data_IF_538343924433
#
_entry.id   IF_538343924433
#
_cell.length_a   1.000
_cell.length_b   1.000
_cell.length_c   1.000
_cell.angle_alpha   90.00
_cell.angle_beta   90.00
_cell.angle_gamma   90.00
#
_symmetry.space_group_name_H-M   'P 1'
#
loop_
_entity.id
_entity.type
_entity.pdbx_description
1 polymer ?
#
# COMPACT_ATOMS: atom_id res chain seq x y z
N UNK A 1 6.31 -3.31 -2.03
CA UNK A 1 7.18 -2.68 -0.72
C UNK A 1 6.11 -2.60 0.14
N UNK A 2 6.32 -3.53 1.30
CA UNK A 2 5.39 -3.70 2.22
C UNK A 2 6.16 -2.76 3.59
N UNK A 3 4.96 -1.94 3.91
CA UNK A 3 5.13 -1.01 4.56
C UNK A 3 5.79 -2.05 6.29
N UNK A 4 4.77 -2.73 6.99
CA UNK A 4 5.02 -3.54 7.74
C UNK A 4 6.23 -4.43 8.13
N UNK A 5 6.75 -4.64 6.64
CA UNK A 5 8.27 -5.62 6.43
C UNK A 5 9.18 -5.02 6.97
N UNK A 6 9.22 -3.73 6.52
CA UNK A 6 10.33 -2.73 6.52
C UNK A 6 10.35 -2.60 7.82
N UNK A 7 9.28 -2.22 8.71
CA UNK A 7 9.26 -1.99 10.05
C UNK A 7 9.94 -3.07 10.99
N UNK A 8 9.55 -4.06 10.50
CA UNK A 8 10.11 -4.92 11.66
C UNK A 8 11.55 -5.27 11.03
N UNK A 9 12.68 -5.32 10.33
CA UNK A 9 13.01 -5.40 9.73
C UNK A 9 14.21 -4.28 10.30
N UNK A 10 13.61 -2.96 10.32
CA UNK A 10 14.32 -1.89 11.05
C UNK A 10 14.09 -2.64 12.78
N UNK A 11 12.83 -2.62 13.33
CA UNK A 11 12.66 -3.00 14.86
C UNK A 11 13.54 -4.41 14.88
N UNK A 12 14.24 -5.20 14.43
CA UNK A 12 15.03 -6.65 14.46
C UNK A 12 16.64 -5.81 14.19
N UNK A 13 16.90 -4.78 13.74
CA UNK A 13 18.21 -3.81 13.48
C UNK A 13 18.28 -3.17 14.93
N UNK A 14 17.32 -2.69 15.48
CA UNK A 14 17.35 -1.85 16.66
C UNK A 14 17.23 -2.69 17.91
N UNK A 15 18.54 -2.59 18.47
CA UNK A 15 18.55 -2.94 20.03
C UNK A 15 17.94 -2.50 21.49
N UNK A 16 17.81 -0.68 20.79
CA UNK A 16 17.69 0.02 21.92
C UNK A 16 15.87 0.29 21.77
N UNK A 17 15.08 -0.35 21.16
CA UNK A 17 13.41 -0.93 21.34
C UNK A 17 12.51 0.81 20.69
N UNK A 18 13.48 1.70 20.25
CA UNK A 18 13.33 3.32 20.01
C UNK A 18 11.94 3.06 19.30
N UNK A 19 11.08 4.48 19.51
CA UNK A 19 10.05 4.65 18.16
C UNK A 19 10.66 5.21 17.31
N UNK A 20 9.89 4.08 16.21
CA UNK A 20 10.95 4.12 14.88
C UNK A 20 10.06 5.58 13.98
N UNK A 21 9.34 6.00 14.53
CA UNK A 21 8.59 7.01 13.77
C UNK A 21 8.30 6.87 12.32
N UNK A 22 8.18 7.61 11.49
CA UNK A 22 7.90 7.78 9.95
C UNK A 22 9.73 6.99 9.39
N UNK A 23 9.99 6.12 9.52
CA UNK A 23 11.43 5.95 9.26
C UNK A 23 11.10 4.84 8.10
N UNK A 24 9.97 4.00 8.42
CA UNK A 24 9.52 2.79 6.93
C UNK A 24 9.08 3.48 6.12
N UNK A 25 8.30 4.52 6.24
CA UNK A 25 7.32 5.49 5.36
C UNK A 25 9.25 5.78 4.63
N UNK A 26 10.08 6.52 4.83
CA UNK A 26 11.15 7.31 4.19
C UNK A 26 11.79 6.21 3.27
N UNK A 27 11.95 4.93 4.27
CA UNK A 27 12.69 3.56 3.54
C UNK A 27 11.92 3.77 2.54
N UNK A 28 10.24 2.90 2.35
CA UNK A 28 9.57 2.32 1.07
C UNK A 28 9.53 3.75 -0.12
N UNK A 29 9.61 5.26 0.73
CA UNK A 29 9.86 6.50 -0.75
C UNK A 29 10.67 6.10 -1.52
N UNK A 30 12.18 5.83 -0.77
CA UNK A 30 13.96 5.81 -1.81
C UNK A 30 13.41 4.62 -2.33
N UNK A 31 13.22 3.43 -1.70
CA UNK A 31 13.00 1.89 -2.72
C UNK A 31 12.11 2.07 -3.37
N UNK A 32 10.82 2.71 -3.75
CA UNK A 32 10.30 3.05 -4.59
C UNK A 32 10.42 3.63 -5.69
N UNK A 33 10.85 5.21 -5.00
CA UNK A 33 12.23 5.81 -6.15
C UNK A 33 12.93 5.24 -7.19
N UNK A 34 13.88 4.69 -6.65
CA UNK A 34 14.84 3.99 -6.75
C UNK A 34 14.08 2.82 -8.37
N UNK A 35 13.36 1.97 -7.60
CA UNK A 35 13.15 1.00 -8.39
C UNK A 35 12.28 1.73 -9.70
N UNK A 36 11.71 2.12 -9.62
CA UNK A 36 10.51 3.33 -10.35
C UNK A 36 11.89 3.80 -11.42
N UNK A 37 12.73 4.76 -11.37
CA UNK A 37 13.87 4.85 -11.71
C UNK A 37 14.48 3.86 -12.77
N UNK A 38 14.52 2.40 -12.32
CA UNK A 38 15.29 1.49 -12.74
C UNK A 38 14.02 1.17 -14.17
N UNK A 39 13.16 1.58 -14.50
CA UNK A 39 11.86 0.52 -15.11
C UNK A 39 11.27 0.19 -14.53
N UNK A 40 11.31 -0.85 -12.82
CA UNK A 40 10.40 -1.59 -12.18
C UNK A 40 8.81 -1.35 -11.86
N UNK A 41 8.42 -2.53 -12.08
CA UNK A 41 6.72 -1.99 -11.56
C UNK A 41 6.75 -1.90 -9.56
N UNK A 42 6.39 -0.85 -8.74
CA UNK A 42 5.97 -0.83 -7.55
C UNK A 42 5.25 -1.07 -7.55
N UNK A 43 4.59 -1.99 -6.01
CA UNK A 43 3.43 -1.97 -5.59
C UNK A 43 3.45 -1.41 -4.41
N UNK A 44 3.15 -0.26 -3.76
CA UNK A 44 3.18 -0.22 -2.51
C UNK A 44 2.25 -0.08 -1.69
N UNK A 45 2.56 -1.06 -0.51
CA UNK A 45 1.55 -1.73 0.46
C UNK A 45 1.64 -1.20 2.04
N UNK A 46 0.43 -0.71 2.01
CA UNK A 46 0.36 -0.09 3.58
C UNK A 46 -0.74 0.48 3.82
N UNK A 47 -1.21 1.19 4.90
CA UNK A 47 -2.34 1.43 5.29
C UNK A 47 -2.79 3.30 4.58
N UNK A 48 -1.73 4.01 4.89
CA UNK A 48 -2.00 5.48 4.36
C UNK A 48 -2.73 6.31 4.78
N UNK A 49 -3.00 5.91 6.13
CA UNK A 49 -4.32 6.87 6.70
C UNK A 49 -4.35 8.71 6.28
N UNK A 50 -2.82 8.76 5.91
CA UNK A 50 -3.17 10.40 5.89
C UNK A 50 -2.98 10.62 4.58
N UNK A 51 -3.49 11.81 4.01
CA UNK A 51 -3.07 12.62 2.71
C UNK A 51 -1.83 12.54 2.56
N UNK A 52 -1.38 13.19 3.02
CA UNK A 52 0.46 13.28 3.69
C UNK A 52 1.32 12.02 2.50
N UNK A 53 0.94 10.90 3.31
CA UNK A 53 1.60 9.44 3.27
C UNK A 53 1.35 9.28 1.92
N UNK A 54 0.11 9.44 0.99
CA UNK A 54 -0.25 9.15 -0.04
C UNK A 54 -0.04 10.12 -1.18
N UNK A 55 0.09 11.48 -0.96
CA UNK A 55 0.99 12.35 -1.86
C UNK A 55 2.60 12.16 -1.92
N UNK A 56 3.12 11.69 -0.82
CA UNK A 56 3.82 11.47 -1.39
C UNK A 56 4.72 9.86 -2.29
N UNK A 57 3.59 9.06 -2.38
CA UNK A 57 3.83 8.12 -3.31
C UNK A 57 3.78 8.44 -4.53
N UNK A 58 2.47 9.57 -4.82
CA UNK A 58 1.79 9.85 -6.03
C UNK A 58 2.74 10.93 -6.97
N UNK A 59 3.91 11.71 -5.74
CA UNK A 59 4.94 12.61 -6.10
C UNK A 59 6.42 12.19 -6.87
N UNK A 60 6.42 10.56 -5.72
CA UNK A 60 7.67 9.61 -6.46
C UNK A 60 7.24 9.17 -7.84
N UNK A 61 5.63 8.62 -8.29
CA UNK A 61 5.31 8.34 -9.72
C UNK A 61 5.51 9.61 -10.49
N UNK A 62 4.90 10.69 -10.30
CA UNK A 62 5.06 11.90 -11.05
C UNK A 62 6.50 12.60 -11.20
N UNK A 63 7.15 12.24 -10.54
CA UNK A 63 9.08 12.58 -10.83
C UNK A 63 9.35 11.34 -11.40
N UNK A 64 9.25 10.52 -11.50
CA UNK A 64 9.65 9.12 -11.82
C UNK A 64 9.00 8.90 -13.93
N UNK A 65 8.17 10.22 -13.76
CA UNK A 65 7.34 10.06 -15.11
C UNK A 65 6.76 8.96 -15.49
N UNK A 66 6.32 8.32 -14.53
CA UNK A 66 5.52 7.03 -14.93
C UNK A 66 4.21 6.88 -14.28
N UNK A 67 3.35 6.06 -14.81
CA UNK A 67 1.96 6.40 -14.47
C UNK A 67 1.54 5.54 -13.29
N UNK A 68 0.41 5.61 -12.42
CA UNK A 68 0.67 5.34 -11.25
C UNK A 68 -1.05 5.30 -11.25
N UNK A 69 -1.37 4.13 -10.18
CA UNK A 69 -3.36 4.16 -9.74
C UNK A 69 -3.44 4.06 -7.99
N UNK A 70 -3.84 4.56 -7.79
CA UNK A 70 -3.84 4.77 -6.61
C UNK A 70 -5.62 3.56 -6.17
N UNK A 71 -5.35 2.83 -4.87
CA UNK A 71 -6.38 2.02 -4.80
C UNK A 71 -6.38 2.08 -3.52
N UNK A 72 -8.20 2.08 -2.65
CA UNK A 72 -8.45 1.62 -1.68
C UNK A 72 -8.78 0.42 -1.39
N UNK A 73 -8.47 -0.19 -0.64
CA UNK A 73 -9.31 -1.70 0.04
C UNK A 73 -9.88 -1.61 1.29
N UNK A 74 -11.46 -1.67 0.60
CA UNK A 74 -11.98 -1.31 2.39
C UNK A 74 -13.10 -2.56 2.45
N UNK A 75 -13.32 -2.69 3.55
CA UNK A 75 -14.92 -3.78 3.78
C UNK A 75 -15.73 -2.71 4.19
N UNK A 76 -16.77 -3.02 3.42
CA UNK A 76 -18.11 -1.98 3.93
C UNK A 76 -19.15 -2.58 4.76
N UNK A 77 -18.93 -4.02 5.06
CA UNK A 77 -19.60 -4.72 6.16
C UNK A 77 -18.37 -4.45 7.91
N UNK A 78 -19.15 -3.96 9.00
CA UNK A 78 -18.53 -3.89 9.66
C UNK A 78 -18.20 -4.85 10.74
N UNK A 79 -19.36 -5.72 10.60
CA UNK A 79 -19.10 -7.49 11.59
C UNK A 79 -18.28 -8.04 10.59
N UNK A 80 -18.06 -8.51 9.50
CA UNK A 80 -17.05 -9.19 8.54
C UNK A 80 -16.06 -8.23 8.87
N UNK A 81 -15.26 -6.64 8.70
CA UNK A 81 -14.34 -6.08 9.07
C UNK A 81 -13.78 -6.65 10.34
N UNK A 82 -14.20 -6.47 11.78
CA UNK A 82 -14.21 -6.67 13.15
C UNK A 82 -14.02 -8.51 12.94
N UNK A 83 -14.30 -8.88 12.95
CA UNK A 83 -14.14 -10.41 12.79
C UNK A 83 -13.13 -10.81 11.80
N UNK A 84 -12.89 -10.19 10.69
CA UNK A 84 -11.31 -10.17 9.94
C UNK A 84 -10.08 -9.66 10.94
N UNK A 85 -10.75 -8.80 11.60
CA UNK A 85 -9.55 -7.91 12.46
C UNK A 85 -8.95 -9.01 13.56
N UNK A 86 -9.72 -9.68 14.22
CA UNK A 86 -9.49 -10.43 15.44
C UNK A 86 -9.47 -11.76 15.62
N UNK A 87 -9.43 -12.21 13.91
CA UNK A 87 -9.47 -13.83 13.43
C UNK A 87 -8.31 -13.63 12.55
N UNK A 88 -7.26 -12.43 12.09
CA UNK A 88 -5.94 -12.55 11.22
C UNK A 88 -5.11 -12.82 11.96
N UNK A 89 -4.17 -13.54 11.42
CA UNK A 89 -3.08 -14.09 11.69
C UNK A 89 -1.77 -13.57 10.54
N UNK A 90 -0.71 -13.01 11.37
CA UNK A 90 0.36 -11.97 10.61
C UNK A 90 1.26 -12.92 9.79
N UNK A 91 1.56 -12.40 8.57
CA UNK A 91 2.02 -13.47 8.00
C UNK A 91 3.94 -12.33 8.24
N UNK A 92 3.72 -11.33 8.82
CA UNK A 92 4.89 -11.11 9.22
C UNK A 92 5.76 -11.33 10.40
N UNK A 93 6.80 -12.01 10.13
CA UNK A 93 7.32 -12.81 11.90
C UNK A 93 7.42 -11.26 12.57
N UNK A 94 6.91 -11.62 13.85
CA UNK A 94 6.74 -11.10 15.12
C UNK A 94 6.28 -9.30 14.93
N UNK A 95 5.41 -9.38 13.84
CA UNK A 95 4.45 -8.26 14.14
C UNK A 95 3.48 -8.37 15.13
N UNK A 96 3.20 -7.25 15.59
CA UNK A 96 1.94 -7.36 16.61
C UNK A 96 1.55 -6.68 15.54
N UNK A 97 -0.31 -7.58 15.42
CA UNK A 97 -1.39 -6.43 14.79
C UNK A 97 -2.29 -5.84 15.57
N UNK A 98 -2.59 -4.93 14.96
CA UNK A 98 -3.35 -3.94 15.50
C UNK A 98 -4.65 -4.84 16.21
N UNK A 99 -5.40 -4.31 16.89
CA UNK A 99 -6.70 -4.70 17.80
C UNK A 99 -8.01 -4.17 16.84
N UNK A 100 -9.24 -4.48 17.04
CA UNK A 100 -10.26 -4.05 16.71
C UNK A 100 -10.69 -2.41 17.66
N UNK A 101 -10.12 -2.13 18.34
CA UNK A 101 -9.82 -1.37 18.89
C UNK A 101 -8.63 0.16 18.53
N UNK A 102 -7.71 -0.80 18.03
CA UNK A 102 -6.35 0.34 17.07
C UNK A 102 -7.12 0.41 15.90
N UNK A 103 -8.01 0.00 15.24
CA UNK A 103 -8.16 0.01 13.81
C UNK A 103 -9.62 1.07 13.87
N UNK A 104 -10.59 0.96 14.73
CA UNK A 104 -11.61 1.84 15.06
C UNK A 104 -10.92 2.93 15.50
N UNK A 105 -9.82 3.41 16.06
CA UNK A 105 -9.42 4.86 16.55
C UNK A 105 -8.53 5.46 15.15
N UNK A 106 -7.95 4.75 14.86
CA UNK A 106 -6.81 5.04 13.43
C UNK A 106 -7.84 6.67 12.63
N UNK A 107 -7.09 7.72 12.74
CA UNK A 107 -7.30 8.84 12.28
C UNK A 107 -7.45 8.39 10.65
N UNK A 108 -8.29 8.33 10.10
CA UNK A 108 -8.20 7.83 8.49
C UNK A 108 -8.95 9.19 7.49
N UNK A 109 -8.46 9.84 7.24
CA UNK A 109 -8.39 11.35 6.31
C UNK A 109 -9.23 10.98 5.15
N UNK A 110 -10.29 11.40 4.79
CA UNK A 110 -11.18 10.84 3.44
C UNK A 110 -10.21 11.11 2.55
N UNK A 111 -10.09 10.60 1.25
CA UNK A 111 -9.90 10.88 -0.39
C UNK A 111 -9.99 12.03 -0.74
N UNK A 112 -9.43 12.81 -1.43
CA UNK A 112 -10.04 14.28 -1.71
C UNK A 112 -9.88 14.48 -3.30
N UNK A 113 -9.81 12.83 -3.73
CA UNK A 113 -9.39 12.84 -5.40
C UNK A 113 -9.95 11.30 -5.87
N UNK A 114 -10.51 11.56 -7.55
CA UNK A 114 -10.52 9.89 -8.04
C UNK A 114 -9.67 8.88 -7.52
N UNK A 115 -9.54 7.68 -7.12
CA UNK A 115 -9.29 6.70 -6.79
C UNK A 115 -9.74 5.29 -6.99
N UNK A 116 -9.53 4.28 -7.29
CA UNK A 116 -9.75 2.96 -7.39
C UNK A 116 -10.11 2.33 -5.94
N UNK A 117 -11.35 2.18 -5.75
CA UNK A 117 -12.38 1.71 -4.42
C UNK A 117 -12.51 -0.02 -5.17
N UNK A 118 -11.86 -0.74 -4.00
CA UNK A 118 -12.15 -2.15 -4.30
C UNK A 118 -13.00 -2.47 -2.12
N UNK A 119 -14.32 -2.96 -2.56
CA UNK A 119 -14.62 -3.83 -1.80
C UNK A 119 -14.50 -5.40 -1.00
N UNK A 120 -13.72 -5.32 -0.44
CA UNK A 120 -13.28 -6.65 0.14
C UNK A 120 -14.36 -7.67 0.98
N UNK A 121 -15.55 -7.10 1.09
CA UNK A 121 -16.70 -7.89 1.38
C UNK A 121 -17.41 -8.37 0.61
N UNK A 122 -17.62 -7.79 -0.60
CA UNK A 122 -18.01 -7.83 -2.07
C UNK A 122 -17.53 -8.47 -2.69
N UNK A 123 -16.31 -8.27 -2.72
CA UNK A 123 -15.52 -9.04 -3.93
C UNK A 123 -14.39 -9.90 -3.38
N UNK A 124 -13.95 -11.11 -4.06
CA UNK A 124 -12.91 -11.90 -3.42
C UNK A 124 -11.56 -11.26 -3.70
N UNK A 125 -10.53 -12.19 -3.62
CA UNK A 125 -8.80 -11.39 -3.78
C UNK A 125 -8.85 -11.44 -5.82
N UNK A 126 -9.02 -12.48 -6.00
CA UNK A 126 -8.80 -13.25 -7.56
C UNK A 126 -9.85 -11.23 -8.25
N UNK A 127 -11.26 -11.31 -7.80
CA UNK A 127 -11.86 -10.65 -8.43
C UNK A 127 -11.34 -9.13 -8.32
N UNK A 128 -10.82 -8.78 -7.20
CA UNK A 128 -9.84 -7.06 -7.11
C UNK A 128 -9.12 -7.02 -7.99
N UNK A 129 -7.83 -8.45 -7.68
CA UNK A 129 -7.47 -8.53 -8.83
C UNK A 129 -7.43 -8.02 -10.49
N UNK A 130 -8.46 -8.84 -10.39
CA UNK A 130 -8.62 -8.62 -11.84
C UNK A 130 -9.72 -7.25 -12.29
N UNK A 131 -9.94 -6.51 -11.36
CA UNK A 131 -10.93 -5.28 -11.42
C UNK A 131 -9.70 -3.77 -11.92
N UNK A 132 -8.14 -4.56 -10.72
CA UNK A 132 -6.82 -3.58 -11.13
C UNK A 132 -6.52 -3.68 -12.35
N UNK A 133 -6.12 -5.17 -12.83
CA UNK A 133 -5.29 -5.75 -14.32
C UNK A 133 -6.52 -4.75 -14.96
N UNK A 134 -7.80 -4.69 -14.97
CA UNK A 134 -8.72 -4.09 -15.82
C UNK A 134 -8.36 -2.66 -15.95
N UNK A 135 -8.24 -1.91 -14.89
CA UNK A 135 -8.38 -0.25 -15.08
C UNK A 135 -6.37 -0.47 -15.54
N UNK A 136 -5.85 -1.05 -14.92
CA UNK A 136 -4.58 -0.66 -15.89
C UNK A 136 -4.50 -0.82 -17.44
N UNK A 137 -4.78 -2.06 -17.64
CA UNK A 137 -4.86 -2.03 -19.08
C UNK A 137 -5.64 -1.07 -20.12
N UNK A 138 -6.52 0.06 -19.22
CA UNK A 138 -6.80 1.04 -19.87
C UNK A 138 -6.29 2.30 -20.26
N UNK A 139 -4.79 2.42 -19.16
CA UNK A 139 -3.69 3.23 -19.04
C UNK A 139 -2.58 2.88 -20.34
N UNK A 140 -2.99 3.74 -21.46
CA UNK A 140 -1.70 3.33 -22.42
C UNK A 140 0.02 3.52 -22.54
N UNK A 141 0.02 4.00 -21.31
CA UNK A 141 1.76 4.10 -20.95
C UNK A 141 2.20 2.84 -20.51
N UNK A 142 1.41 2.01 -20.07
CA UNK A 142 2.42 0.88 -18.95
C UNK A 142 2.87 -0.71 -20.82
N UNK A 143 1.98 -0.65 -21.72
CA UNK A 143 2.55 -1.01 -22.97
C UNK A 143 4.24 -0.53 -23.53
N UNK A 144 4.28 0.41 -23.42
CA UNK A 144 5.79 0.97 -24.15
C UNK A 144 7.09 0.42 -23.21
N UNK A 145 7.05 -0.36 -22.04
CA UNK A 145 7.77 -0.83 -21.19
C UNK A 145 8.20 -2.12 -21.75
N UNK A 146 7.06 -2.66 -22.33
CA UNK A 146 7.42 -4.13 -22.38
C UNK A 146 8.33 -4.11 -24.36
N UNK A 147 8.43 -3.13 -24.72
CA UNK A 147 8.36 -3.61 -26.67
C UNK A 147 10.11 -2.58 -26.70
N UNK A 148 10.62 -1.99 -26.19
CA UNK A 148 11.61 -1.29 -25.98
C UNK A 148 13.23 -1.93 -25.60
N UNK A 149 12.87 -3.24 -25.98
CA UNK A 149 14.50 -4.50 -26.27
C UNK A 149 14.56 -4.85 -27.72
N UNK A 150 15.02 -4.23 -28.04
CA UNK A 150 15.79 -4.48 -29.39
C UNK A 150 17.16 -3.98 -29.62
#
# INVERSE_FOLDING_TARGET
LRIDTIEQAIRKADEDDREMGPAGYFIAYSLARENLQLGAIVIADSVNPLALTRDAYRDIALFAKTGFLEIEIVCSDIIEHRKRVETRVSEVEGLTLPDWKDVTNLTYEPWNREHLILDSYSLSSDECVSRIIEVLSQYPTLEKLSNGGS
#
